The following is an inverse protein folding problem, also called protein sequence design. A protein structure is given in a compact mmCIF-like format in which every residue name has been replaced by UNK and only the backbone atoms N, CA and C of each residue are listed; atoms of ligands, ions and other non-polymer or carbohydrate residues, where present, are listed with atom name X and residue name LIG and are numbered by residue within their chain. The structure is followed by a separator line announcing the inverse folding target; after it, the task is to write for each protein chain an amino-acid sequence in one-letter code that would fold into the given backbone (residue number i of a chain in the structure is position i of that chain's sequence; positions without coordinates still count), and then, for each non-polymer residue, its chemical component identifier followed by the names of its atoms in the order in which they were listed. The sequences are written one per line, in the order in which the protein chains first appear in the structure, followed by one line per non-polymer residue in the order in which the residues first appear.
data_IF_185124098971
#
_entry.id   IF_185124098971
#
_cell.length_a   1.000
_cell.length_b   1.000
_cell.length_c   1.000
_cell.angle_alpha   90.00
_cell.angle_beta   90.00
_cell.angle_gamma   90.00
#
_symmetry.space_group_name_H-M   'P 1'
#
loop_
_entity.id
_entity.type
_entity.pdbx_description
1 polymer ?
#
# COMPACT_ATOMS: atom_id res chain seq x y z
N UNK A 1 -28.59 15.21 -67.37
CA UNK A 1 -30.27 14.79 -67.38
C UNK A 1 -30.36 13.80 -65.91
N UNK A 2 -30.06 14.38 -64.31
CA UNK A 2 -31.23 15.34 -63.84
C UNK A 2 -32.27 13.79 -63.57
N UNK A 3 -32.26 13.86 -62.00
CA UNK A 3 -32.95 13.48 -61.48
C UNK A 3 -32.52 13.71 -60.22
N UNK A 4 -32.87 14.92 -59.05
CA UNK A 4 -32.52 14.90 -57.81
C UNK A 4 -33.75 14.33 -57.25
N UNK A 5 -32.83 13.57 -55.74
CA UNK A 5 -33.83 13.27 -55.11
C UNK A 5 -33.98 13.97 -53.61
N UNK A 6 -35.59 13.97 -53.12
CA UNK A 6 -36.12 15.16 -52.86
C UNK A 6 -35.66 15.60 -51.41
N UNK A 7 -35.80 16.99 -51.22
CA UNK A 7 -35.77 17.83 -50.20
C UNK A 7 -36.79 17.21 -48.81
N UNK A 8 -35.58 16.67 -47.83
CA UNK A 8 -36.05 16.33 -46.23
C UNK A 8 -36.24 18.00 -45.97
N UNK A 9 -37.47 18.29 -45.65
CA UNK A 9 -38.08 19.63 -44.85
C UNK A 9 -37.01 19.55 -43.31
N UNK A 10 -35.97 20.37 -42.54
CA UNK A 10 -35.57 20.33 -41.56
C UNK A 10 -36.63 20.57 -40.47
N UNK A 11 -36.91 20.32 -39.28
CA UNK A 11 -37.71 20.34 -38.18
C UNK A 11 -37.79 21.96 -37.54
N UNK A 12 -38.58 22.61 -36.97
CA UNK A 12 -38.54 23.97 -36.44
C UNK A 12 -37.89 23.74 -35.77
N UNK A 13 -37.05 25.11 -34.79
CA UNK A 13 -36.09 25.25 -34.29
C UNK A 13 -36.78 25.18 -32.96
N UNK A 14 -36.76 24.53 -31.90
CA UNK A 14 -37.03 24.39 -30.81
C UNK A 14 -36.26 25.29 -30.30
N UNK A 15 -36.21 26.71 -29.37
CA UNK A 15 -35.84 27.17 -28.33
C UNK A 15 -35.23 26.73 -27.05
N UNK A 16 -33.95 26.10 -26.92
CA UNK A 16 -33.46 25.54 -25.45
C UNK A 16 -33.57 27.17 -24.65
N UNK A 17 -33.92 26.69 -23.82
CA UNK A 17 -34.10 27.27 -22.36
C UNK A 17 -32.31 27.74 -22.67
N UNK A 18 -31.61 28.71 -22.32
CA UNK A 18 -30.87 29.31 -22.15
C UNK A 18 -30.42 28.72 -20.76
N UNK A 19 -29.38 27.52 -20.63
CA UNK A 19 -28.68 27.20 -18.96
C UNK A 19 -27.95 28.34 -18.10
N UNK A 20 -28.72 28.43 -17.26
CA UNK A 20 -27.90 29.28 -16.42
C UNK A 20 -25.68 29.54 -16.43
N UNK A 21 -25.36 30.24 -16.74
CA UNK A 21 -24.02 30.28 -17.27
C UNK A 21 -23.61 30.50 -15.53
N UNK A 22 -22.95 29.04 -15.18
CA UNK A 22 -22.53 28.88 -14.02
C UNK A 22 -21.42 30.31 -13.95
N UNK A 23 -21.14 31.24 -13.44
CA UNK A 23 -19.61 32.05 -13.04
C UNK A 23 -18.53 30.84 -12.49
N UNK A 24 -17.28 30.88 -13.38
CA UNK A 24 -16.57 30.30 -12.66
C UNK A 24 -15.86 31.07 -11.66
N UNK A 25 -16.60 31.17 -10.43
CA UNK A 25 -15.72 31.30 -9.28
C UNK A 25 -14.58 30.44 -8.86
N UNK A 26 -13.48 30.53 -9.33
CA UNK A 26 -12.03 30.05 -9.00
C UNK A 26 -12.32 29.60 -7.52
N UNK A 27 -12.49 28.21 -7.26
CA UNK A 27 -12.32 27.79 -5.65
C UNK A 27 -10.89 27.73 -5.87
N UNK A 28 -10.84 28.60 -4.66
CA UNK A 28 -9.61 28.69 -4.50
C UNK A 28 -8.90 28.22 -3.22
N UNK A 29 -9.08 26.39 -3.30
CA UNK A 29 -8.54 26.07 -2.17
C UNK A 29 -7.17 26.16 -1.33
N UNK A 30 -7.56 26.61 -0.31
CA UNK A 30 -6.64 27.11 0.41
C UNK A 30 -6.30 26.04 1.31
N UNK A 31 -4.64 25.64 1.03
CA UNK A 31 -4.26 24.10 1.38
C UNK A 31 -3.67 24.34 2.69
N UNK A 32 -3.69 25.51 3.21
CA UNK A 32 -2.70 25.66 4.71
C UNK A 32 -4.09 26.22 5.29
N UNK A 33 -4.48 25.25 6.69
CA UNK A 33 -5.09 25.06 7.96
C UNK A 33 -4.12 26.27 8.78
N UNK A 34 -5.10 27.23 9.69
CA UNK A 34 -4.71 28.42 10.11
C UNK A 34 -4.18 28.02 11.71
N UNK A 35 -3.38 28.57 11.64
CA UNK A 35 -2.47 27.80 13.47
C UNK A 35 -3.58 27.86 14.39
N UNK A 36 -4.26 28.07 14.23
CA UNK A 36 -6.06 27.69 15.60
C UNK A 36 -6.45 26.47 14.96
N UNK A 37 -6.87 26.12 13.78
CA UNK A 37 -7.26 24.76 13.42
C UNK A 37 -6.30 23.81 13.50
N UNK A 38 -4.93 24.02 13.76
CA UNK A 38 -4.11 23.12 13.26
C UNK A 38 -3.84 22.96 15.74
N UNK A 39 -4.12 23.89 15.99
CA UNK A 39 -3.91 23.38 17.61
C UNK A 39 -5.60 22.89 17.94
N UNK A 40 -6.47 23.25 17.35
CA UNK A 40 -7.55 22.00 17.77
C UNK A 40 -7.38 20.53 17.21
N UNK A 41 -6.96 20.16 15.93
CA UNK A 41 -6.41 19.34 15.59
C UNK A 41 -5.62 18.21 16.34
N UNK A 42 -4.30 19.58 17.01
CA UNK A 42 -3.42 18.67 18.01
C UNK A 42 -3.52 18.69 19.24
N UNK A 43 -4.95 18.34 19.54
CA UNK A 43 -5.79 18.15 21.05
C UNK A 43 -5.92 16.63 20.89
N UNK A 44 -6.08 16.06 20.22
CA UNK A 44 -5.84 14.82 19.99
C UNK A 44 -4.90 14.06 19.60
N UNK A 45 -4.74 13.45 20.56
CA UNK A 45 -3.52 12.79 20.74
C UNK A 45 -3.48 11.96 19.79
N UNK A 46 -2.02 11.69 18.79
CA UNK A 46 -1.82 10.87 17.54
C UNK A 46 -2.30 9.44 17.85
N UNK A 47 -2.95 8.69 16.68
CA UNK A 47 -3.53 7.77 17.82
C UNK A 47 -2.17 6.59 17.78
N UNK A 48 -2.23 6.16 19.19
CA UNK A 48 -1.61 5.39 19.65
C UNK A 48 -1.57 4.35 18.76
N UNK A 49 -0.79 4.06 17.84
CA UNK A 49 -0.55 2.43 17.91
C UNK A 49 -0.47 1.73 18.83
N UNK A 50 -1.68 0.91 19.24
CA UNK A 50 -2.16 0.63 20.55
C UNK A 50 -0.35 0.12 20.96
N UNK A 51 -0.27 0.22 22.67
CA UNK A 51 0.94 -0.47 22.68
C UNK A 51 0.77 -1.87 23.17
N UNK A 52 -0.40 -2.71 22.83
CA UNK A 52 -1.06 -4.19 22.97
C UNK A 52 -0.01 -4.53 21.75
N UNK A 53 -0.51 -3.79 20.53
CA UNK A 53 0.07 -3.85 19.44
C UNK A 53 1.28 -3.83 18.78
N UNK A 54 2.20 -3.37 19.45
CA UNK A 54 3.71 -3.67 19.42
C UNK A 54 4.31 -4.77 20.57
N UNK A 55 3.58 -4.96 21.78
CA UNK A 55 4.09 -6.25 22.52
C UNK A 55 3.13 -7.32 21.48
N UNK A 56 2.06 -7.72 20.57
CA UNK A 56 2.06 -8.82 20.26
C UNK A 56 2.94 -9.03 19.09
N UNK A 57 3.41 -7.54 18.23
CA UNK A 57 4.40 -7.87 17.27
C UNK A 57 5.58 -8.13 17.90
N UNK A 58 6.06 -7.57 18.71
CA UNK A 58 7.43 -8.35 19.71
C UNK A 58 7.25 -9.49 19.81
N UNK A 59 6.04 -10.27 20.40
CA UNK A 59 6.20 -11.49 20.91
C UNK A 59 6.14 -12.05 19.73
N UNK A 60 5.24 -12.15 18.54
CA UNK A 60 5.06 -12.75 17.34
C UNK A 60 6.66 -12.78 16.35
N UNK A 61 7.17 -11.61 16.53
CA UNK A 61 8.59 -11.83 15.95
C UNK A 61 9.80 -12.29 16.84
N UNK A 62 9.94 -12.27 18.35
CA UNK A 62 10.45 -13.63 19.13
C UNK A 62 9.86 -15.05 18.60
N UNK A 63 8.90 -15.40 18.48
CA UNK A 63 8.17 -16.60 18.30
C UNK A 63 8.84 -17.23 17.24
N UNK A 64 8.64 -16.48 15.73
CA UNK A 64 9.03 -16.83 14.62
C UNK A 64 10.48 -16.72 14.61
N UNK A 65 11.72 -16.02 15.31
CA UNK A 65 12.77 -15.91 15.00
C UNK A 65 13.56 -17.17 15.73
N UNK A 66 13.06 -17.92 16.27
CA UNK A 66 13.28 -18.93 17.17
C UNK A 66 12.70 -20.41 16.14
N UNK A 67 12.19 -19.81 15.12
CA UNK A 67 11.83 -21.02 14.33
C UNK A 67 13.64 -20.53 13.07
N UNK A 68 14.45 -20.89 13.26
CA UNK A 68 15.71 -21.07 12.21
C UNK A 68 15.16 -21.56 10.66
N UNK A 69 14.34 -22.05 10.41
CA UNK A 69 14.05 -22.74 9.22
C UNK A 69 13.42 -21.56 8.28
N UNK A 70 12.76 -20.56 9.02
CA UNK A 70 11.73 -19.51 7.79
C UNK A 70 10.85 -20.38 7.36
N UNK A 71 10.69 -21.74 7.87
CA UNK A 71 8.92 -22.42 7.21
C UNK A 71 7.81 -21.56 7.15
N UNK A 72 7.88 -20.60 8.06
CA UNK A 72 6.50 -19.52 8.14
C UNK A 72 6.31 -18.79 7.07
N UNK A 73 7.45 -18.40 6.14
CA UNK A 73 7.37 -17.50 5.24
C UNK A 73 6.80 -18.47 4.53
N UNK A 74 7.36 -19.63 3.93
CA UNK A 74 6.83 -20.40 3.27
C UNK A 74 5.36 -20.83 2.58
N UNK A 75 4.70 -20.90 4.02
CA UNK A 75 3.87 -21.60 4.37
C UNK A 75 2.42 -20.33 3.84
N UNK A 76 2.71 -19.38 4.59
CA UNK A 76 2.24 -17.64 4.52
C UNK A 76 2.49 -17.32 2.86
N UNK A 77 3.40 -17.58 1.69
CA UNK A 77 3.38 -16.79 0.93
C UNK A 77 2.48 -17.87 -0.50
N UNK A 78 1.96 -16.65 -1.46
CA UNK A 78 1.04 -17.18 -2.51
C UNK A 78 2.17 -17.97 -3.56
N UNK A 79 3.38 -17.46 -3.71
CA UNK A 79 3.67 -17.65 -4.65
C UNK A 79 5.71 -17.37 -4.55
N UNK A 80 5.88 -18.11 -5.53
CA UNK A 80 7.90 -17.47 -5.85
C UNK A 80 8.15 -16.21 -5.45
N UNK A 81 8.00 -15.08 -5.83
CA UNK A 81 8.14 -13.73 -5.97
C UNK A 81 7.64 -13.11 -4.58
N UNK A 82 6.61 -13.70 -4.11
CA UNK A 82 6.10 -13.19 -2.49
C UNK A 82 7.15 -13.86 -1.58
N UNK A 83 7.62 -14.97 -1.92
CA UNK A 83 8.31 -15.46 -0.93
C UNK A 83 9.89 -14.75 -0.67
N UNK A 84 10.25 -14.78 -1.90
CA UNK A 84 11.40 -13.79 -1.97
C UNK A 84 11.67 -12.43 -1.64
N UNK A 85 10.36 -11.64 -1.44
CA UNK A 85 10.49 -10.41 -1.22
C UNK A 85 10.12 -10.63 0.15
N UNK A 86 9.81 -11.28 1.04
CA UNK A 86 9.65 -11.25 2.00
C UNK A 86 11.12 -12.35 2.61
N UNK A 87 11.50 -13.27 2.14
CA UNK A 87 12.92 -13.28 2.87
C UNK A 87 14.14 -11.88 2.73
N UNK A 88 13.41 -11.52 1.90
CA UNK A 88 14.76 -10.07 1.69
C UNK A 88 14.67 -9.03 2.62
N UNK A 89 13.00 -8.66 2.74
CA UNK A 89 12.98 -8.26 3.92
C UNK A 89 13.00 -8.26 4.84
N UNK A 90 12.95 -10.09 5.55
CA UNK A 90 13.92 -10.24 6.62
C UNK A 90 15.39 -10.43 6.88
N UNK A 91 16.13 -10.64 5.99
CA UNK A 91 17.43 -10.09 5.54
C UNK A 91 17.64 -8.68 5.71
N UNK A 92 16.84 -7.85 5.55
CA UNK A 92 17.70 -6.47 5.56
C UNK A 92 17.13 -6.13 7.04
N UNK A 93 16.12 -6.63 7.59
CA UNK A 93 15.74 -6.80 8.77
C UNK A 93 16.88 -7.41 9.85
N UNK A 94 16.81 -8.35 9.58
CA UNK A 94 18.83 -8.55 10.53
C UNK A 94 19.67 -8.14 10.49
N UNK A 95 20.08 -7.36 9.19
CA UNK A 95 20.99 -6.98 8.80
C UNK A 95 20.77 -4.97 9.70
N UNK A 96 20.09 -4.62 9.83
CA UNK A 96 19.40 -3.36 10.45
C UNK A 96 19.63 -3.74 11.82
N UNK A 97 19.15 -4.84 12.54
CA UNK A 97 18.79 -5.05 14.28
C UNK A 97 20.84 -5.37 14.48
N UNK A 98 21.72 -5.72 13.79
CA UNK A 98 22.94 -5.79 14.01
C UNK A 98 23.86 -5.17 13.68
N UNK A 99 23.36 -3.73 13.12
CA UNK A 99 23.56 -2.48 12.99
C UNK A 99 23.17 -1.55 14.01
N UNK A 100 22.27 -1.87 14.74
CA UNK A 100 21.72 -0.58 15.47
C UNK A 100 20.76 0.40 14.89
N UNK A 101 20.46 0.01 13.73
CA UNK A 101 19.74 0.95 12.83
C UNK A 101 17.87 1.46 13.48
N UNK A 102 17.28 2.63 13.87
CA UNK A 102 16.26 2.72 14.30
C UNK A 102 15.15 2.21 13.80
N UNK A 103 15.12 2.08 12.07
CA UNK A 103 13.94 1.72 11.21
C UNK A 103 15.01 0.38 10.79
N UNK A 104 14.55 -1.04 10.73
CA UNK A 104 15.02 -1.75 10.71
C UNK A 104 14.18 -2.37 9.02
N UNK A 105 14.41 -2.41 7.88
CA UNK A 105 14.04 -3.49 6.72
C UNK A 105 14.60 -3.12 5.48
N UNK A 106 13.99 -3.30 4.51
CA UNK A 106 14.20 -2.80 3.27
C UNK A 106 13.96 -1.98 2.25
N UNK A 107 15.04 -0.67 1.92
CA UNK A 107 14.62 -0.15 1.53
C UNK A 107 15.28 -0.16 0.04
N UNK A 108 14.00 -0.39 -0.71
CA UNK A 108 14.69 -0.30 -2.48
C UNK A 108 13.20 0.22 -3.20
N UNK A 109 13.68 0.54 -4.31
CA UNK A 109 12.73 1.43 -4.88
C UNK A 109 11.94 -0.18 -5.62
N UNK A 110 10.29 -0.09 -5.92
CA UNK A 110 9.69 -0.98 -6.72
C UNK A 110 11.02 -1.27 -8.22
N UNK A 111 11.09 -0.35 -8.74
CA UNK A 111 12.45 -0.46 -9.44
C UNK A 111 13.74 -1.60 -9.93
N UNK A 112 14.36 -1.57 -9.08
CA UNK A 112 15.23 -1.84 -8.03
C UNK A 112 15.04 -3.12 -7.66
N UNK A 113 13.70 -3.11 -7.37
CA UNK A 113 13.59 -4.99 -6.77
C UNK A 113 12.81 -5.57 -7.75
N UNK A 114 12.14 -5.27 -8.71
CA UNK A 114 12.18 -5.45 -10.17
C UNK A 114 13.22 -6.16 -10.70
N UNK A 115 14.07 -5.26 -11.13
CA UNK A 115 15.60 -5.81 -11.56
C UNK A 115 16.06 -6.53 -10.78
N UNK A 116 16.20 -6.52 -9.48
CA UNK A 116 16.97 -7.64 -8.25
C UNK A 116 16.18 -9.04 -8.23
N UNK A 117 14.96 -9.28 -8.89
CA UNK A 117 14.15 -9.92 -8.69
C UNK A 117 14.29 -11.01 -10.29
N UNK A 118 14.60 -10.09 -10.86
CA UNK A 118 14.25 -10.21 -12.76
C UNK A 118 13.08 -10.53 -13.46
N UNK A 119 12.35 -9.92 -12.69
CA UNK A 119 11.13 -9.76 -13.19
C UNK A 119 10.07 -8.00 -13.75
N UNK A 120 8.84 -7.52 -14.37
CA UNK A 120 8.99 -7.06 -14.70
C UNK A 120 8.10 -5.69 -13.39
N UNK A 121 8.13 -4.72 -13.53
CA UNK A 121 7.90 -3.44 -12.53
C UNK A 121 6.31 -3.90 -12.38
N UNK A 122 5.47 -4.63 -13.15
CA UNK A 122 4.41 -4.45 -13.10
C UNK A 122 3.89 -5.63 -11.78
N UNK A 123 4.93 -6.65 -12.47
CA UNK A 123 4.51 -8.16 -11.54
C UNK A 123 5.21 -7.63 -9.57
N UNK A 124 6.29 -6.72 -10.20
CA UNK A 124 6.50 -6.67 -8.62
C UNK A 124 5.54 -5.43 -7.72
N UNK A 125 4.81 -4.48 -8.57
CA UNK A 125 4.14 -3.97 -7.93
C UNK A 125 2.88 -4.37 -7.93
N UNK A 126 2.65 -5.33 -8.28
CA UNK A 126 1.42 -6.18 -8.02
C UNK A 126 1.69 -7.36 -6.62
N UNK A 127 2.90 -7.97 -6.74
CA UNK A 127 2.66 -8.36 -5.96
C UNK A 127 3.43 -7.95 -4.31
N UNK A 128 4.25 -6.61 -4.76
CA UNK A 128 4.24 -5.76 -3.32
C UNK A 128 2.29 -5.45 -2.87
N UNK A 129 1.62 -5.24 -3.64
CA UNK A 129 0.40 -4.27 -3.47
C UNK A 129 -0.02 -5.82 -2.83
N UNK A 130 -0.37 -6.81 -2.87
CA UNK A 130 -0.69 -7.97 -2.78
C UNK A 130 -0.26 -8.66 -0.89
N UNK A 131 0.77 -8.51 -0.73
CA UNK A 131 1.49 -8.60 0.34
C UNK A 131 0.92 -7.31 1.51
N UNK A 132 0.87 -6.32 1.11
CA UNK A 132 0.52 -5.08 1.65
C UNK A 132 -1.38 -5.19 2.26
N UNK A 133 -2.13 -5.66 1.14
CA UNK A 133 -3.35 -5.72 1.19
C UNK A 133 -3.96 -6.91 2.04
N UNK A 134 -2.93 -8.27 2.72
CA UNK A 134 -2.57 -9.00 3.03
C UNK A 134 -2.79 -8.48 4.62
N UNK A 135 -1.71 -7.45 4.95
CA UNK A 135 -1.22 -7.15 5.89
C UNK A 135 -0.05 -7.86 6.19
N UNK A 136 0.56 -8.30 5.37
CA UNK A 136 2.09 -8.78 5.84
C UNK A 136 3.09 -8.09 5.62
N UNK A 137 3.12 -7.47 5.06
CA UNK A 137 4.38 -6.32 5.32
C UNK A 137 3.22 -5.17 4.91
N UNK A 138 4.58 -3.99 6.01
CA UNK A 138 4.28 -2.78 5.80
C UNK A 138 5.01 -2.08 5.12
N UNK A 139 4.91 -0.63 5.10
CA UNK A 139 5.88 0.32 4.15
C UNK A 139 6.05 1.71 5.42
N UNK A 140 7.35 1.73 6.21
CA UNK A 140 7.20 3.00 7.54
C UNK A 140 8.93 3.58 6.73
N UNK A 141 8.00 4.76 5.94
CA UNK A 141 9.10 5.77 5.98
C UNK A 141 10.14 5.43 4.57
N UNK A 142 9.37 4.92 3.60
CA UNK A 142 9.91 3.86 2.25
C UNK A 142 10.18 2.60 2.77
N UNK A 143 10.55 2.02 3.79
CA UNK A 143 10.91 1.06 4.36
C UNK A 143 10.04 -0.37 4.55
N UNK A 144 10.14 -1.15 3.68
CA UNK A 144 9.54 -2.35 4.02
C UNK A 144 9.56 -3.57 4.90
N UNK A 145 8.80 -4.07 5.75
CA UNK A 145 9.14 -4.65 6.92
C UNK A 145 8.41 -5.32 7.23
N UNK A 146 8.14 -6.67 7.78
CA UNK A 146 7.33 -8.02 7.95
C UNK A 146 6.24 -7.67 9.16
N UNK A 147 5.22 -7.79 9.49
CA UNK A 147 4.16 -7.71 10.17
C UNK A 147 4.18 -8.89 10.80
N UNK A 148 5.05 -9.31 12.09
CA UNK A 148 5.40 -10.76 12.09
C UNK A 148 3.80 -10.74 13.07
N UNK A 149 3.13 -10.29 13.80
CA UNK A 149 1.71 -10.88 14.18
C UNK A 149 0.77 -11.43 13.20
N UNK A 150 0.60 -10.64 11.87
CA UNK A 150 0.09 -11.00 10.92
C UNK A 150 0.30 -12.14 10.18
N UNK A 151 1.69 -12.20 9.94
CA UNK A 151 2.48 -13.29 9.27
C UNK A 151 2.28 -14.72 10.01
N UNK A 152 2.52 -14.72 11.86
CA UNK A 152 2.40 -16.01 12.86
C UNK A 152 0.80 -15.97 12.70
N UNK A 153 -0.29 -15.48 12.37
CA UNK A 153 -1.40 -15.37 12.56
C UNK A 153 -1.93 -16.23 10.95
N UNK A 154 -1.53 -15.50 10.04
CA UNK A 154 -1.47 -17.32 8.49
C UNK A 154 -0.83 -17.88 8.65
N UNK A 155 0.44 -18.19 9.21
CA UNK A 155 1.22 -19.17 9.35
C UNK A 155 0.52 -20.45 10.28
N UNK A 156 0.18 -20.13 11.16
CA UNK A 156 -0.80 -20.54 11.84
C UNK A 156 -2.32 -21.60 11.39
N UNK A 157 -3.08 -20.55 10.71
CA UNK A 157 -4.19 -20.56 9.78
C UNK A 157 -3.84 -21.76 8.69
N UNK A 158 -2.00 -21.94 8.40
CA UNK A 158 -1.62 -22.78 7.71
C UNK A 158 -0.73 -24.25 7.87
N UNK A 159 -0.94 -24.34 9.43
CA UNK A 159 -0.61 -25.59 9.95
C UNK A 159 0.87 -25.77 10.79
N UNK A 160 1.18 -23.90 10.61
CA UNK A 160 2.63 -23.91 11.53
C UNK A 160 2.14 -24.08 13.01
N UNK A 161 2.65 -24.91 13.36
CA UNK A 161 2.45 -25.42 14.87
C UNK A 161 4.04 -25.79 15.64
N UNK A 162 4.47 -24.68 16.00
CA UNK A 162 5.48 -24.72 16.55
C UNK A 162 5.44 -24.95 17.84
#
# INVERSE_FOLDING_TARGET
MDEDPPKKAAPPEVVAPAAPSTTKSAISIKNTISRERFTQLSGSEPPQICAAASEAELSARARLRADKSNRWLYLVARGKLELELMLEILRYERIGTRKGYPICGLKKSNQDLAAFFAVGNDSMSRTKNALLRRGLIDAVDGVLQLRYAAVLKAAKAKGWNQ
#
